data_IF_327116783630
#
_entry.id   IF_327116783630
#
_cell.length_a   1.000
_cell.length_b   1.000
_cell.length_c   1.000
_cell.angle_alpha   90.00
_cell.angle_beta   90.00
_cell.angle_gamma   90.00
#
_symmetry.space_group_name_H-M   'P 1'
#
loop_
_entity.id
_entity.type
_entity.pdbx_description
1 polymer ?
#
# COMPACT_ATOMS: atom_id res chain seq x y z
N UNK A 1 -1.07 23.13 -70.67
CA UNK A 1 -1.46 23.56 -69.74
C UNK A 1 -1.60 24.87 -69.25
N UNK A 2 -3.04 25.69 -69.68
CA UNK A 2 -3.01 27.19 -70.08
C UNK A 2 -1.98 28.43 -69.12
N UNK A 3 -1.49 29.15 -69.50
CA UNK A 3 -0.56 30.65 -69.03
C UNK A 3 -1.81 30.74 -67.58
N UNK A 4 -3.24 30.89 -67.60
CA UNK A 4 -3.86 31.04 -66.84
C UNK A 4 -4.19 29.89 -65.81
N UNK A 5 -3.98 28.68 -66.16
CA UNK A 5 -3.95 27.81 -64.97
C UNK A 5 -2.58 27.81 -64.00
N UNK A 6 -1.63 28.34 -64.80
CA UNK A 6 -0.20 28.69 -63.72
C UNK A 6 -0.65 29.30 -62.90
N UNK A 7 -1.35 30.91 -63.42
CA UNK A 7 -1.23 32.00 -62.53
C UNK A 7 -2.43 31.82 -61.69
N UNK A 8 -3.56 30.88 -61.53
CA UNK A 8 -4.68 30.50 -60.44
C UNK A 8 -4.11 29.76 -59.45
N UNK A 9 -2.84 28.89 -60.12
CA UNK A 9 -1.95 27.83 -58.75
C UNK A 9 -1.23 28.73 -58.42
N UNK A 10 -0.09 29.87 -58.63
CA UNK A 10 0.37 30.39 -57.62
C UNK A 10 -0.31 31.40 -56.59
N UNK A 11 -1.81 31.80 -57.50
CA UNK A 11 -1.91 32.26 -56.60
C UNK A 11 -2.66 31.93 -54.57
N UNK A 12 -3.65 30.54 -56.15
CA UNK A 12 -3.88 29.24 -54.15
C UNK A 12 -2.92 29.19 -53.71
N UNK A 13 -1.43 29.07 -54.14
CA UNK A 13 -0.62 28.61 -53.30
C UNK A 13 0.21 29.55 -52.36
N UNK A 14 0.03 30.98 -53.01
CA UNK A 14 0.45 32.24 -52.20
C UNK A 14 -0.96 32.15 -50.71
N UNK A 15 -2.35 32.43 -50.74
CA UNK A 15 -3.08 32.47 -49.88
C UNK A 15 -2.60 30.97 -49.26
N UNK A 16 -2.49 30.10 -49.52
CA UNK A 16 -2.34 28.41 -48.68
C UNK A 16 -1.30 29.13 -47.46
N UNK A 17 -0.17 29.49 -47.93
CA UNK A 17 0.95 29.88 -47.70
C UNK A 17 0.75 30.71 -46.53
N UNK A 18 -0.18 31.70 -46.76
CA UNK A 18 -0.39 33.19 -45.91
C UNK A 18 -1.24 32.07 -44.70
N UNK A 19 -2.26 31.51 -45.29
CA UNK A 19 -3.14 30.94 -44.05
C UNK A 19 -2.52 30.16 -42.88
N UNK A 20 -1.69 29.32 -43.44
CA UNK A 20 -1.02 28.20 -43.09
C UNK A 20 0.33 29.07 -41.89
N UNK A 21 0.56 30.44 -42.51
CA UNK A 21 2.02 30.83 -41.37
C UNK A 21 1.56 31.82 -40.33
N UNK A 22 0.11 31.87 -40.63
CA UNK A 22 -0.61 32.74 -39.60
C UNK A 22 -1.33 31.87 -38.74
N UNK A 23 -1.55 30.63 -38.77
CA UNK A 23 -2.17 29.63 -38.21
C UNK A 23 -0.63 28.84 -37.46
N UNK A 24 -0.03 28.70 -37.99
CA UNK A 24 1.45 28.31 -37.44
C UNK A 24 1.83 29.37 -35.81
N UNK A 25 2.06 30.49 -36.43
CA UNK A 25 1.95 31.75 -35.31
C UNK A 25 1.15 31.61 -34.27
N UNK A 26 -0.33 31.43 -34.38
CA UNK A 26 -1.39 31.25 -33.58
C UNK A 26 -0.93 29.93 -32.54
N UNK A 27 -0.91 29.00 -33.34
CA UNK A 27 -0.36 27.69 -32.55
C UNK A 27 0.76 27.72 -32.09
N UNK A 28 2.34 28.44 -31.98
CA UNK A 28 2.83 28.72 -31.58
C UNK A 28 2.71 29.90 -29.93
N UNK A 29 2.15 30.35 -29.91
CA UNK A 29 1.48 30.87 -28.93
C UNK A 29 0.59 30.54 -28.06
N UNK A 30 0.07 29.41 -28.25
CA UNK A 30 -1.12 28.91 -27.91
C UNK A 30 -0.39 27.79 -26.19
N UNK A 31 -0.61 27.89 -25.22
CA UNK A 31 -0.13 26.56 -24.60
C UNK A 31 -0.20 25.06 -24.85
N UNK A 32 0.86 24.34 -24.48
CA UNK A 32 0.93 22.86 -25.24
C UNK A 32 -0.42 22.08 -24.85
N UNK A 33 -1.12 22.44 -23.36
CA UNK A 33 -2.87 21.56 -23.43
C UNK A 33 -3.54 21.64 -24.20
N UNK A 34 -4.11 23.48 -24.64
CA UNK A 34 -4.88 23.14 -25.82
C UNK A 34 -4.41 23.04 -26.91
N UNK A 35 -3.28 22.99 -27.51
CA UNK A 35 -2.64 22.28 -29.04
C UNK A 35 -3.44 21.18 -28.26
N UNK A 36 -2.80 19.66 -27.66
CA UNK A 36 -3.25 18.35 -27.41
C UNK A 36 -5.05 18.33 -27.51
N UNK A 37 -5.71 19.36 -27.03
CA UNK A 37 -7.25 19.41 -26.64
C UNK A 37 -7.83 19.73 -28.10
N UNK A 38 -7.06 20.56 -28.38
CA UNK A 38 -7.32 21.09 -30.14
C UNK A 38 -7.61 19.46 -31.51
N UNK A 39 -6.35 19.34 -30.94
CA UNK A 39 -6.57 17.47 -31.76
C UNK A 39 -7.16 16.62 -31.57
N UNK A 40 -7.72 16.53 -30.61
CA UNK A 40 -9.12 15.78 -29.81
C UNK A 40 -10.28 16.46 -30.89
N UNK A 41 -10.31 17.64 -30.72
CA UNK A 41 -11.01 18.19 -31.96
C UNK A 41 -11.19 17.94 -33.13
N UNK A 42 -9.81 18.11 -33.71
CA UNK A 42 -9.58 17.62 -35.56
C UNK A 42 -10.00 16.49 -35.10
N UNK A 43 -10.16 15.16 -34.21
CA UNK A 43 -10.24 14.23 -34.47
C UNK A 43 -11.33 14.00 -34.43
N UNK A 44 -12.41 14.36 -34.01
CA UNK A 44 -13.80 14.14 -33.56
C UNK A 44 -14.66 14.80 -34.45
N UNK A 45 -14.02 15.79 -35.20
CA UNK A 45 -14.48 16.79 -36.54
C UNK A 45 -14.76 16.29 -37.80
N UNK A 46 -13.31 15.34 -37.79
CA UNK A 46 -13.15 14.16 -38.75
C UNK A 46 -13.80 13.37 -38.40
N UNK A 47 -14.39 12.33 -37.85
CA UNK A 47 -15.04 11.52 -37.69
C UNK A 47 -16.66 11.75 -37.74
N UNK A 48 -17.19 13.48 -36.81
CA UNK A 48 -18.44 13.66 -37.47
C UNK A 48 -18.43 13.60 -39.19
N UNK A 49 -17.62 14.72 -39.66
CA UNK A 49 -17.65 14.52 -40.52
C UNK A 49 -17.70 13.78 -42.00
N UNK A 50 -16.56 12.43 -41.93
CA UNK A 50 -16.56 11.38 -42.47
C UNK A 50 -17.96 10.29 -42.68
N UNK A 51 -19.12 10.74 -41.02
CA UNK A 51 -20.62 9.99 -40.80
C UNK A 51 -20.84 10.75 -41.86
N UNK A 52 -21.07 11.85 -41.80
CA UNK A 52 -22.22 13.52 -42.58
C UNK A 52 -21.77 12.68 -43.85
N UNK A 53 -20.87 12.72 -44.63
CA UNK A 53 -19.77 12.58 -46.24
C UNK A 53 -20.78 11.50 -46.94
N UNK A 54 -20.53 10.41 -46.00
CA UNK A 54 -21.40 9.00 -46.45
C UNK A 54 -23.31 9.14 -46.95
N UNK A 55 -24.01 9.75 -46.51
CA UNK A 55 -25.54 10.10 -47.48
C UNK A 55 -25.02 10.95 -48.18
N UNK A 56 -24.00 12.25 -48.08
CA UNK A 56 -24.45 13.38 -48.50
C UNK A 56 -23.82 12.90 -50.07
N UNK A 57 -22.89 12.48 -50.09
CA UNK A 57 -22.13 11.83 -51.12
C UNK A 57 -23.05 10.89 -52.62
N UNK A 58 -24.06 10.92 -52.33
CA UNK A 58 -24.69 10.09 -52.82
C UNK A 58 -25.58 10.94 -53.63
N UNK A 59 -26.08 12.13 -53.31
CA UNK A 59 -26.50 12.98 -54.23
C UNK A 59 -26.11 13.41 -55.64
N UNK A 60 -26.62 12.95 -56.45
CA UNK A 60 -26.86 12.98 -57.70
C UNK A 60 -25.72 14.69 -58.10
N UNK A 61 -25.16 14.75 -59.23
CA UNK A 61 -24.80 16.50 -59.20
C UNK A 61 -23.43 17.27 -58.60
N UNK A 62 -23.51 18.33 -59.21
CA UNK A 62 -22.20 18.84 -58.71
C UNK A 62 -22.06 19.10 -56.89
N UNK A 63 -23.70 18.61 -55.92
CA UNK A 63 -23.60 18.35 -54.93
C UNK A 63 -23.19 17.45 -54.14
N UNK A 64 -23.25 15.96 -54.95
CA UNK A 64 -22.66 15.44 -54.26
C UNK A 64 -21.07 15.43 -54.09
N UNK A 65 -20.60 16.11 -54.72
CA UNK A 65 -18.62 16.30 -54.76
C UNK A 65 -18.45 16.93 -53.67
N UNK A 66 -19.18 17.94 -53.59
CA UNK A 66 -18.65 19.48 -53.27
C UNK A 66 -18.97 19.26 -51.65
N UNK A 67 -20.51 19.13 -51.24
CA UNK A 67 -21.28 19.01 -49.94
C UNK A 67 -20.35 18.07 -49.25
N UNK A 68 -19.97 16.88 -49.13
CA UNK A 68 -19.53 16.33 -48.42
C UNK A 68 -17.88 16.84 -47.88
N UNK A 69 -17.27 17.68 -48.72
CA UNK A 69 -16.15 17.94 -48.49
C UNK A 69 -16.11 19.64 -47.23
N UNK A 70 -17.18 20.63 -47.75
CA UNK A 70 -17.87 21.55 -47.33
C UNK A 70 -18.52 21.13 -45.53
N UNK A 71 -18.98 20.00 -45.56
CA UNK A 71 -19.73 19.77 -44.40
C UNK A 71 -18.20 18.96 -43.21
N UNK A 72 -17.39 18.08 -44.17
CA UNK A 72 -16.25 17.73 -43.14
C UNK A 72 -15.32 18.36 -42.53
N UNK A 73 -15.07 19.67 -43.61
CA UNK A 73 -14.27 21.01 -43.11
C UNK A 73 -14.90 21.99 -41.94
N UNK A 74 -16.31 22.00 -42.20
CA UNK A 74 -17.22 23.20 -41.21
C UNK A 74 -17.29 22.39 -40.06
N UNK A 75 -17.57 20.45 -39.82
CA UNK A 75 -17.39 20.02 -38.90
C UNK A 75 -16.39 20.28 -38.23
N UNK A 76 -15.37 19.64 -38.55
CA UNK A 76 -13.29 20.14 -37.85
C UNK A 76 -13.63 21.02 -37.17
N UNK A 77 -14.11 22.54 -38.26
CA UNK A 77 -13.73 23.92 -37.71
C UNK A 77 -14.83 23.84 -36.56
N UNK A 78 -16.16 23.35 -36.50
CA UNK A 78 -16.78 23.68 -35.14
C UNK A 78 -16.46 23.06 -33.96
N UNK A 79 -15.81 21.81 -34.26
CA UNK A 79 -15.44 20.73 -33.22
C UNK A 79 -13.85 21.37 -32.01
N UNK A 80 -13.29 21.76 -33.28
CA UNK A 80 -12.46 22.61 -32.08
C UNK A 80 -12.26 23.68 -31.98
N UNK A 81 -13.14 24.09 -32.47
CA UNK A 81 -14.03 25.74 -31.62
C UNK A 81 -14.31 25.32 -30.35
N UNK A 82 -15.95 24.27 -30.05
CA UNK A 82 -16.47 23.82 -29.68
C UNK A 82 -15.32 23.11 -28.27
N UNK A 83 -14.01 22.37 -29.06
CA UNK A 83 -13.63 21.75 -27.70
C UNK A 83 -12.30 22.90 -26.84
N UNK A 84 -12.31 23.99 -27.73
CA UNK A 84 -11.27 25.00 -27.38
C UNK A 84 -11.62 25.93 -26.56
N UNK A 85 -13.03 26.36 -26.69
CA UNK A 85 -14.02 27.58 -25.61
C UNK A 85 -14.68 26.70 -25.16
N UNK A 86 -15.00 25.34 -24.58
CA UNK A 86 -15.52 24.39 -23.36
C UNK A 86 -14.52 23.53 -22.88
N UNK A 87 -13.01 23.49 -22.98
CA UNK A 87 -12.01 22.58 -22.49
C UNK A 87 -12.24 22.16 -20.76
N UNK A 88 -12.68 23.19 -20.36
CA UNK A 88 -12.66 22.77 -18.79
C UNK A 88 -14.32 22.21 -18.61
N UNK A 89 -14.70 22.47 -19.46
CA UNK A 89 -16.14 20.97 -19.42
C UNK A 89 -15.83 19.89 -19.71
N UNK A 90 -14.98 19.86 -20.72
CA UNK A 90 -14.77 18.77 -21.02
C UNK A 90 -13.88 17.96 -20.49
N UNK A 91 -13.20 18.61 -19.55
CA UNK A 91 -12.18 17.96 -18.53
C UNK A 91 -12.56 17.40 -17.48
N UNK A 92 -13.57 18.11 -17.03
CA UNK A 92 -15.08 18.08 -15.61
C UNK A 92 -15.85 16.76 -16.22
N UNK A 93 -16.17 16.84 -16.56
CA UNK A 93 -17.26 15.25 -17.59
C UNK A 93 -16.44 14.04 -17.81
N UNK A 94 -15.23 14.31 -18.12
CA UNK A 94 -14.09 13.40 -18.40
C UNK A 94 -13.31 12.99 -16.91
N UNK A 95 -13.25 13.64 -15.89
CA UNK A 95 -12.49 13.21 -14.52
C UNK A 95 -14.14 12.62 -13.90
N UNK A 96 -14.83 13.03 -14.38
CA UNK A 96 -16.64 12.53 -13.51
C UNK A 96 -16.23 11.15 -14.03
N UNK A 97 -16.03 10.71 -14.83
CA UNK A 97 -16.64 9.69 -15.93
C UNK A 97 -15.20 8.90 -15.19
N UNK A 98 -14.16 8.78 -14.97
CA UNK A 98 -13.26 8.37 -14.65
C UNK A 98 -12.82 8.08 -13.01
N UNK A 99 -13.89 8.97 -12.58
CA UNK A 99 -13.91 9.07 -10.75
C UNK A 99 -15.30 7.75 -10.84
N UNK A 100 -16.36 7.80 -11.54
CA UNK A 100 -16.87 6.36 -11.54
C UNK A 100 -16.55 5.19 -12.24
N UNK A 101 -15.34 4.96 -13.20
CA UNK A 101 -14.47 3.94 -13.36
C UNK A 101 -13.60 3.73 -11.96
N UNK A 102 -13.24 4.65 -10.89
CA UNK A 102 -12.23 4.34 -9.75
C UNK A 102 -12.68 3.72 -8.60
N UNK A 103 -14.17 3.96 -8.67
CA UNK A 103 -14.69 2.92 -7.68
C UNK A 103 -14.46 1.73 -7.72
N UNK A 104 -13.59 0.67 -8.75
CA UNK A 104 -12.88 -0.47 -8.48
C UNK A 104 -11.69 -0.29 -8.81
N UNK A 105 -11.06 0.50 -8.28
CA UNK A 105 -9.42 0.81 -8.63
C UNK A 105 -9.20 0.27 -6.89
N UNK A 106 -8.38 -0.84 -6.48
CA UNK A 106 -7.29 -0.87 -5.12
C UNK A 106 -6.83 0.06 -5.38
N UNK A 107 -6.72 0.78 -4.04
CA UNK A 107 -5.95 2.10 -4.35
C UNK A 107 -4.45 1.66 -4.61
N UNK A 108 -4.25 2.96 -5.96
CA UNK A 108 -2.67 3.38 -6.46
C UNK A 108 -1.95 3.79 -5.14
N UNK A 109 -1.86 3.31 -4.33
CA UNK A 109 -0.64 3.97 -3.54
C UNK A 109 0.29 3.94 -3.97
N UNK A 110 0.35 4.90 -5.06
CA UNK A 110 1.60 5.89 -4.87
C UNK A 110 2.46 6.73 -4.69
N UNK A 111 1.47 7.00 -2.88
CA UNK A 111 1.84 7.46 -1.89
C UNK A 111 2.27 6.70 -1.22
N UNK A 112 3.65 6.01 -0.87
CA UNK A 112 4.16 4.99 0.40
C UNK A 112 3.85 6.45 1.58
N UNK A 113 3.33 7.07 2.12
CA UNK A 113 3.02 7.73 2.94
C UNK A 113 2.90 7.02 4.68
N UNK A 114 3.36 6.68 5.53
CA UNK A 114 2.87 6.24 6.93
C UNK A 114 3.26 6.94 7.78
N UNK A 115 2.25 7.33 8.20
CA UNK A 115 2.11 8.37 9.95
C UNK A 115 2.27 7.43 11.21
N UNK A 116 2.88 8.13 11.34
CA UNK A 116 3.59 7.68 12.79
C UNK A 116 2.81 8.62 14.13
N UNK A 117 2.44 7.10 15.40
CA UNK A 117 1.61 7.78 16.90
C UNK A 117 3.02 7.84 17.93
N UNK A 118 2.94 8.59 18.56
CA UNK A 118 3.64 8.51 20.01
C UNK A 118 3.32 7.47 20.40
N UNK A 119 2.70 5.98 20.54
CA UNK A 119 2.74 4.54 20.72
C UNK A 119 3.89 3.78 20.03
N UNK A 120 3.96 3.84 18.64
CA UNK A 120 5.07 3.37 17.93
C UNK A 120 6.57 4.24 18.16
N UNK A 121 6.62 5.60 18.17
CA UNK A 121 7.99 6.10 18.75
C UNK A 121 8.32 5.39 19.48
N UNK A 122 7.83 5.27 21.12
CA UNK A 122 8.50 4.92 21.90
C UNK A 122 8.59 3.57 21.88
N UNK A 123 7.78 2.53 21.41
CA UNK A 123 7.86 1.41 21.26
C UNK A 123 9.65 0.61 20.94
N UNK A 124 10.46 0.30 21.32
CA UNK A 124 11.99 -0.20 21.30
C UNK A 124 12.24 -0.76 20.03
N UNK A 125 11.01 -2.21 19.66
CA UNK A 125 11.54 -2.30 18.28
C UNK A 125 11.26 -1.96 16.92
N UNK A 126 10.14 -0.88 17.13
CA UNK A 126 9.96 0.00 15.80
C UNK A 126 11.51 0.53 14.89
N UNK A 127 12.73 1.16 15.30
CA UNK A 127 13.42 1.20 15.06
C UNK A 127 14.01 0.06 14.51
N UNK A 128 14.37 -0.96 14.94
CA UNK A 128 15.05 -2.14 14.19
C UNK A 128 14.48 -2.51 13.41
N UNK A 129 12.74 -2.93 13.18
CA UNK A 129 11.93 -3.08 12.19
C UNK A 129 12.28 -1.93 10.80
N UNK A 130 12.18 -0.52 11.72
CA UNK A 130 12.86 0.12 10.08
C UNK A 130 14.11 0.00 9.63
N UNK A 131 15.50 -0.51 10.93
CA UNK A 131 16.25 -0.19 10.38
C UNK A 131 16.59 -1.86 9.08
N UNK A 132 15.79 -3.23 9.23
CA UNK A 132 15.75 -4.14 8.65
C UNK A 132 14.77 -4.35 7.46
N UNK A 133 14.39 -3.21 7.24
CA UNK A 133 13.86 -2.86 5.95
C UNK A 133 12.36 -2.78 5.69
N UNK A 134 11.62 -2.96 6.73
CA UNK A 134 10.50 -3.71 6.58
C UNK A 134 9.32 -2.82 6.93
N UNK A 135 9.81 -1.32 7.39
CA UNK A 135 9.44 0.33 7.20
C UNK A 135 10.00 0.47 5.80
N UNK A 136 8.97 1.35 4.63
CA UNK A 136 9.56 1.56 3.55
C UNK A 136 8.18 2.87 3.04
N UNK A 137 8.87 3.99 2.99
CA UNK A 137 8.24 4.96 2.41
C UNK A 137 8.45 6.34 3.05
N UNK A 138 7.89 7.42 2.98
CA UNK A 138 7.96 8.93 3.69
C UNK A 138 7.30 8.66 4.66
N UNK A 139 8.03 8.98 6.40
CA UNK A 139 7.75 8.49 7.16
C UNK A 139 6.77 10.13 7.45
N UNK A 140 5.46 10.07 8.04
CA UNK A 140 5.26 11.85 8.45
C UNK A 140 4.54 11.34 9.40
N UNK A 141 5.33 12.47 10.52
CA UNK A 141 5.42 13.20 12.09
C UNK A 141 4.22 14.31 12.36
N UNK A 142 2.90 14.34 13.03
CA UNK A 142 2.33 15.29 13.65
C UNK A 142 3.51 16.06 14.39
N UNK A 143 3.19 17.66 14.55
CA UNK A 143 3.61 18.39 15.41
C UNK A 143 3.54 17.81 16.55
N UNK A 144 1.59 17.83 16.92
CA UNK A 144 1.02 16.98 18.36
C UNK A 144 1.94 15.55 18.26
N UNK A 145 2.25 14.78 17.80
CA UNK A 145 3.12 13.79 18.14
C UNK A 145 3.90 13.83 19.09
N UNK A 146 4.99 14.73 18.64
CA UNK A 146 6.22 15.17 18.96
C UNK A 146 6.05 16.36 20.27
N UNK A 147 5.04 17.26 20.58
CA UNK A 147 4.48 17.36 21.52
C UNK A 147 4.31 16.99 23.14
N UNK A 148 3.38 15.74 22.57
CA UNK A 148 2.86 14.79 23.47
C UNK A 148 4.23 14.11 23.87
N UNK A 149 5.20 13.66 22.78
CA UNK A 149 6.59 13.03 23.68
C UNK A 149 7.23 13.80 24.23
N UNK A 150 7.34 15.05 24.20
CA UNK A 150 7.89 16.37 25.03
C UNK A 150 7.44 16.67 26.35
N UNK A 151 6.01 17.06 26.18
CA UNK A 151 5.21 16.76 27.64
C UNK A 151 5.53 15.11 28.48
N UNK A 152 5.97 14.03 28.11
CA UNK A 152 5.74 12.72 28.48
C UNK A 152 7.32 12.97 29.40
N UNK A 153 7.99 13.47 28.59
CA UNK A 153 9.48 13.19 28.58
C UNK A 153 9.88 14.34 30.05
N UNK A 154 8.83 15.27 30.02
CA UNK A 154 9.05 16.45 31.17
C UNK A 154 8.64 16.65 31.85
N UNK A 155 7.21 15.52 32.08
CA UNK A 155 6.12 16.10 33.15
C UNK A 155 5.51 14.36 33.68
N UNK A 156 6.49 13.83 32.96
CA UNK A 156 6.15 12.12 33.45
C UNK A 156 6.68 11.73 34.98
N UNK A 157 6.10 10.90 35.29
CA UNK A 157 6.82 9.85 36.54
C UNK A 157 8.14 9.75 35.70
N UNK A 158 9.40 8.88 36.48
CA UNK A 158 10.83 8.61 36.01
C UNK A 158 10.60 7.41 34.93
N UNK A 159 9.72 6.61 35.08
CA UNK A 159 9.30 5.98 33.99
C UNK A 159 8.92 6.47 32.36
N UNK A 160 7.61 7.28 32.54
CA UNK A 160 7.26 8.06 31.72
C UNK A 160 8.36 8.59 31.01
N UNK A 161 8.96 9.78 31.41
CA UNK A 161 10.19 10.32 30.86
C UNK A 161 11.27 9.45 30.15
N UNK A 162 11.57 8.54 30.70
CA UNK A 162 11.89 7.46 30.15
C UNK A 162 11.99 7.34 28.68
N UNK A 163 10.56 6.43 29.02
CA UNK A 163 9.56 6.52 27.26
C UNK A 163 9.55 7.46 26.69
N UNK A 164 9.13 9.04 27.11
CA UNK A 164 9.54 9.96 25.89
C UNK A 164 10.39 10.39 25.37
N UNK A 165 11.74 10.15 26.26
CA UNK A 165 12.92 10.58 25.79
C UNK A 165 13.71 9.88 24.43
N UNK A 166 13.15 7.97 25.10
CA UNK A 166 13.27 7.65 23.90
C UNK A 166 12.51 7.44 22.61
N UNK A 167 11.20 7.96 22.65
CA UNK A 167 10.58 8.88 21.61
C UNK A 167 10.88 9.25 20.75
N UNK A 168 11.67 10.33 21.22
CA UNK A 168 12.47 11.46 20.81
C UNK A 168 13.88 11.01 20.19
N UNK A 169 14.55 9.99 21.23
CA UNK A 169 15.68 9.54 20.13
C UNK A 169 15.30 9.02 19.02
N UNK A 170 14.24 8.16 19.20
CA UNK A 170 13.68 7.31 18.05
C UNK A 170 13.36 8.25 16.85
N UNK A 171 12.67 9.44 16.94
CA UNK A 171 12.70 10.50 15.87
C UNK A 171 14.06 10.61 15.18
N UNK A 172 15.00 10.77 16.12
CA UNK A 172 16.06 11.55 15.41
C UNK A 172 17.36 10.31 15.19
N UNK A 173 16.77 9.26 14.97
CA UNK A 173 17.09 8.10 14.98
C UNK A 173 16.71 7.89 13.53
N UNK A 174 15.45 7.92 13.23
CA UNK A 174 14.43 7.66 12.26
C UNK A 174 15.47 8.88 11.26
N UNK A 175 15.28 9.91 11.61
CA UNK A 175 15.88 11.55 10.42
C UNK A 175 17.28 11.15 9.80
N UNK A 176 18.03 10.92 11.28
CA UNK A 176 19.54 11.18 10.91
C UNK A 176 20.40 9.91 10.85
N UNK A 177 19.58 8.44 10.95
CA UNK A 177 20.90 7.58 10.89
C UNK A 177 19.82 6.41 10.01
N UNK A 178 19.05 6.56 9.51
CA UNK A 178 18.30 6.13 8.64
C UNK A 178 17.77 6.56 7.28
N UNK A 179 18.04 6.01 6.32
CA UNK A 179 17.72 6.54 4.46
C UNK A 179 16.21 6.42 4.70
N UNK A 180 15.45 6.71 5.71
CA UNK A 180 14.18 7.24 5.68
C UNK A 180 14.04 8.78 5.14
N UNK A 181 12.98 9.38 4.64
CA UNK A 181 12.55 10.67 4.55
C UNK A 181 11.35 10.96 5.74
N UNK A 182 12.03 11.09 6.70
CA UNK A 182 11.13 12.22 7.63
C UNK A 182 10.87 13.34 7.46
N UNK A 183 9.15 13.55 7.60
CA UNK A 183 8.84 14.61 7.49
C UNK A 183 7.60 14.98 8.68
N UNK A 184 7.99 16.16 9.37
CA UNK A 184 7.30 17.07 10.24
C UNK A 184 5.82 17.43 9.35
N UNK A 185 4.66 17.13 9.81
CA UNK A 185 3.53 17.74 9.27
C UNK A 185 2.60 18.88 10.47
N UNK A 186 1.82 19.84 10.00
CA UNK A 186 1.12 20.48 10.88
C UNK A 186 0.32 19.60 10.57
N UNK A 187 -0.68 20.03 12.59
CA UNK A 187 -2.24 19.87 12.24
C UNK A 187 -2.99 20.81 11.53
N UNK A 188 -4.12 20.42 10.34
CA UNK A 188 -4.53 21.27 9.97
C UNK A 188 -6.21 20.44 10.07
N UNK A 189 -5.99 19.29 10.95
CA UNK A 189 -7.53 19.16 11.36
C UNK A 189 -8.53 20.01 12.03
N UNK A 190 -9.70 20.13 11.50
CA UNK A 190 -10.35 21.81 12.18
C UNK A 190 -11.72 20.60 12.88
N UNK A 191 -11.68 19.71 12.74
CA UNK A 191 -12.95 18.78 13.25
C UNK A 191 -12.66 17.80 14.40
N UNK A 192 -11.57 17.23 14.34
CA UNK A 192 -11.16 16.22 15.37
C UNK A 192 -10.67 16.73 17.03
N UNK A 193 -11.81 16.40 17.69
CA UNK A 193 -11.12 16.95 19.42
C UNK A 193 -10.04 15.83 19.48
N UNK A 194 -10.34 15.07 19.74
CA UNK A 194 -9.10 13.83 20.31
C UNK A 194 -7.88 13.23 19.27
N UNK A 195 -6.73 12.89 19.77
CA UNK A 195 -5.27 12.07 19.11
C UNK A 195 -5.73 11.56 17.60
N UNK A 196 -6.22 10.56 18.47
CA UNK A 196 -6.76 9.16 17.34
C UNK A 196 -7.70 9.50 16.49
N UNK A 197 -8.44 10.60 16.59
CA UNK A 197 -9.45 10.91 15.53
C UNK A 197 -8.28 12.43 14.34
N UNK A 198 -8.03 13.14 14.85
CA UNK A 198 -6.74 13.52 13.84
C UNK A 198 -5.88 12.78 13.09
N UNK A 199 -5.37 11.66 13.97
CA UNK A 199 -4.65 10.93 13.08
C UNK A 199 -5.00 10.02 11.71
N UNK A 200 -6.29 9.91 11.95
CA UNK A 200 -7.73 8.86 11.55
C UNK A 200 -7.57 10.05 10.40
N UNK A 201 -8.08 11.10 10.21
CA UNK A 201 -8.56 12.42 9.30
C UNK A 201 -7.39 12.63 8.56
N UNK A 202 -6.00 12.96 9.12
CA UNK A 202 -4.88 12.89 8.63
C UNK A 202 -4.35 12.07 7.84
N UNK A 203 -4.97 10.98 7.92
CA UNK A 203 -4.48 9.49 7.53
C UNK A 203 -5.37 9.47 6.02
N UNK A 204 -6.55 9.92 5.96
CA UNK A 204 -7.49 10.41 4.89
C UNK A 204 -6.67 10.90 4.13
N UNK A 205 -7.03 12.24 4.69
CA UNK A 205 -6.72 13.12 3.52
C UNK A 205 -5.63 12.96 3.10
N UNK A 206 -4.27 12.59 3.51
CA UNK A 206 -3.03 11.77 3.03
C UNK A 206 -2.84 10.53 1.92
N UNK A 207 -4.35 9.51 1.95
CA UNK A 207 -3.90 8.49 1.86
C UNK A 207 -2.86 7.48 2.39
N UNK A 208 -2.65 8.04 3.63
CA UNK A 208 -1.20 7.53 4.34
C UNK A 208 -1.96 6.67 5.16
N UNK A 209 -0.97 5.62 5.15
CA UNK A 209 -1.51 4.10 6.13
C UNK A 209 -0.83 4.46 7.39
N UNK A 210 -1.26 4.35 8.62
CA UNK A 210 -1.24 4.06 9.98
C UNK A 210 -0.31 3.42 10.72
N UNK A 211 0.94 3.48 11.07
CA UNK A 211 2.05 2.42 11.73
C UNK A 211 1.48 2.69 13.52
N UNK A 212 1.34 2.08 13.85
CA UNK A 212 0.60 2.14 15.78
C UNK A 212 0.74 0.69 16.43
N UNK A 213 0.99 0.77 17.44
CA UNK A 213 1.48 -0.53 18.88
C UNK A 213 0.09 -0.33 19.31
N UNK A 214 -1.15 0.83 19.42
CA UNK A 214 -2.11 0.95 20.03
C UNK A 214 -3.60 0.02 19.49
N UNK A 215 -4.14 -0.83 19.62
CA UNK A 215 -5.10 -1.28 19.46
C UNK A 215 -6.53 -0.96 19.04
N UNK A 216 -7.05 0.50 19.83
CA UNK A 216 -8.23 1.28 19.81
C UNK A 216 -7.95 1.61 18.46
N UNK A 217 -6.41 2.44 18.11
CA UNK A 217 -6.39 3.54 16.97
C UNK A 217 -6.78 2.55 16.11
N UNK A 218 -5.84 1.23 15.85
CA UNK A 218 -6.00 0.16 15.08
C UNK A 218 -7.77 -0.11 14.42
N UNK A 219 -8.20 -0.37 15.56
CA UNK A 219 -9.86 -0.69 15.68
C UNK A 219 -10.27 0.50 14.59
N UNK A 220 -10.28 1.76 14.91
CA UNK A 220 -10.88 2.73 14.72
C UNK A 220 -10.50 2.81 13.21
N UNK A 221 -9.34 3.29 13.01
CA UNK A 221 -8.26 3.24 11.68
C UNK A 221 -9.24 2.30 10.70
N UNK A 222 -8.91 1.23 10.65
CA UNK A 222 -9.80 0.07 10.34
C UNK A 222 -10.95 0.41 9.56
N UNK A 223 -11.94 0.64 10.71
CA UNK A 223 -13.90 0.95 10.45
C UNK A 223 -13.73 2.10 9.52
N UNK A 224 -12.85 3.05 9.96
CA UNK A 224 -13.05 4.56 8.81
C UNK A 224 -12.12 3.91 7.47
N UNK A 225 -11.62 2.93 7.08
CA UNK A 225 -11.39 2.28 5.64
C UNK A 225 -9.58 3.13 5.34
N UNK A 226 -8.86 3.16 6.60
CA UNK A 226 -7.33 3.58 6.42
C UNK A 226 -6.54 2.47 6.92
N UNK A 227 -5.99 1.82 6.49
CA UNK A 227 -4.69 0.66 6.64
C UNK A 227 -3.88 1.02 7.33
N UNK A 228 -3.24 0.25 8.51
CA UNK A 228 -2.90 -0.05 9.82
C UNK A 228 -1.62 -0.94 9.64
N UNK A 229 -0.29 -0.65 9.81
CA UNK A 229 0.26 -1.19 10.16
C UNK A 229 0.98 -1.33 11.14
N UNK A 230 0.20 -2.78 12.40
CA UNK A 230 0.21 -2.69 13.65
C UNK A 230 2.15 -3.52 13.46
N UNK A 231 2.49 -3.14 14.93
CA UNK A 231 3.82 -3.84 14.93
C UNK A 231 3.45 -4.74 16.02
N UNK A 232 2.66 -4.68 16.86
CA UNK A 232 2.17 -6.46 17.29
C UNK A 232 1.59 -7.37 16.55
N UNK A 233 1.22 -7.11 15.79
CA UNK A 233 0.52 -8.00 14.33
C UNK A 233 1.73 -8.73 13.99
N UNK A 234 2.51 -7.48 13.49
CA UNK A 234 4.09 -7.78 13.02
C UNK A 234 4.31 -8.39 13.70
N UNK A 235 5.16 -8.45 14.98
CA UNK A 235 6.30 -9.08 15.61
C UNK A 235 5.10 -10.78 16.39
N UNK A 236 4.12 -10.68 15.79
CA UNK A 236 3.10 -12.14 16.71
C UNK A 236 3.46 -13.06 14.93
N UNK A 237 3.17 -12.03 14.02
CA UNK A 237 3.44 -13.27 12.68
C UNK A 237 4.57 -13.31 12.07
N UNK A 238 5.90 -13.01 12.53
CA UNK A 238 7.23 -13.68 12.47
C UNK A 238 7.83 -14.35 13.38
N UNK A 239 7.06 -14.48 14.42
CA UNK A 239 7.71 -15.69 15.61
C UNK A 239 7.46 -16.98 14.95
N UNK A 240 8.48 -18.05 15.38
CA UNK A 240 8.90 -19.35 14.61
C UNK A 240 7.91 -20.02 14.78
N UNK A 241 7.65 -20.57 13.41
CA UNK A 241 6.69 -21.46 13.40
C UNK A 241 7.25 -22.82 13.47
N UNK A 242 7.02 -23.42 14.18
CA UNK A 242 7.21 -25.14 14.79
C UNK A 242 6.27 -25.78 13.21
N UNK A 243 6.31 -27.03 12.83
CA UNK A 243 6.03 -27.44 12.07
C UNK A 243 5.97 -29.25 12.61
N UNK A 244 5.17 -30.51 12.76
CA UNK A 244 5.38 -31.47 13.87
C UNK A 244 5.97 -31.81 12.50
N UNK A 245 6.81 -32.99 13.33
CA UNK A 245 7.86 -33.61 13.01
C UNK A 245 9.48 -32.57 13.01
N UNK A 246 9.38 -31.22 13.30
CA UNK A 246 10.67 -30.60 13.33
C UNK A 246 11.60 -30.60 14.63
N UNK A 247 12.90 -31.02 14.76
CA UNK A 247 13.83 -31.00 15.24
C UNK A 247 14.34 -29.86 15.90
N UNK A 248 13.86 -29.84 17.50
CA UNK A 248 14.91 -28.79 18.63
C UNK A 248 15.10 -29.21 19.62
N UNK A 249 15.92 -27.86 20.37
CA UNK A 249 16.80 -28.36 21.23
C UNK A 249 15.91 -27.29 22.07
N UNK A 250 15.58 -27.84 23.18
CA UNK A 250 15.26 -27.39 24.52
C UNK A 250 15.96 -28.02 26.18
N UNK A 251 15.78 -26.69 26.53
CA UNK A 251 16.25 -26.75 28.03
C UNK A 251 15.07 -27.11 28.95
N UNK A 252 15.04 -28.15 29.33
CA UNK A 252 13.67 -28.40 30.32
C UNK A 252 13.74 -28.36 31.62
N UNK A 253 13.10 -27.26 31.66
CA UNK A 253 13.09 -25.91 33.11
C UNK A 253 12.72 -26.84 34.27
N UNK A 254 11.16 -27.68 34.44
CA UNK A 254 10.39 -27.81 35.52
C UNK A 254 9.89 -28.82 35.17
N UNK A 255 9.33 -29.71 35.60
CA UNK A 255 8.33 -30.24 35.98
C UNK A 255 6.79 -30.42 35.33
N UNK A 256 5.90 -31.31 34.81
CA UNK A 256 5.01 -31.19 33.67
C UNK A 256 4.53 -31.17 35.05
N UNK A 257 2.89 -30.58 34.28
CA UNK A 257 1.39 -30.94 34.93
C UNK A 257 1.13 -32.44 35.29
N UNK A 258 1.43 -33.12 34.06
CA UNK A 258 1.53 -34.65 34.23
C UNK A 258 2.30 -35.62 34.01
N UNK A 259 1.97 -37.00 35.05
CA UNK A 259 3.55 -37.88 34.72
C UNK A 259 3.98 -37.68 33.76
N UNK A 260 5.49 -37.77 34.06
CA UNK A 260 6.54 -38.00 32.95
C UNK A 260 6.53 -36.77 31.75
N UNK A 261 5.78 -35.90 32.35
CA UNK A 261 6.54 -34.38 31.33
C UNK A 261 6.94 -33.37 32.01
N UNK A 262 8.04 -33.11 31.22
CA UNK A 262 8.71 -31.85 32.04
C UNK A 262 8.60 -30.42 30.90
N UNK A 263 9.07 -29.44 31.47
CA UNK A 263 7.97 -28.06 30.67
C UNK A 263 9.87 -27.00 30.53
N UNK A 264 9.76 -26.81 28.98
CA UNK A 264 10.94 -25.88 28.92
C UNK A 264 9.82 -24.46 28.11
N UNK A 265 10.99 -23.50 27.72
CA UNK A 265 10.27 -22.54 27.03
C UNK A 265 11.44 -21.72 25.84
N UNK A 266 10.92 -21.41 24.88
CA UNK A 266 11.16 -20.99 24.00
C UNK A 266 12.07 -19.09 24.02
N UNK A 267 12.66 -18.66 23.64
CA UNK A 267 13.18 -17.13 24.11
C UNK A 267 11.88 -16.30 24.08
N UNK A 268 10.72 -16.36 22.98
CA UNK A 268 9.84 -15.75 22.89
C UNK A 268 8.47 -16.08 24.30
N UNK A 269 8.97 -16.99 24.80
CA UNK A 269 7.81 -17.36 25.99
C UNK A 269 7.11 -18.44 25.61
N UNK A 270 6.88 -19.00 24.34
CA UNK A 270 5.90 -20.01 24.41
C UNK A 270 6.62 -21.61 24.75
N UNK A 271 5.19 -22.05 25.47
CA UNK A 271 5.73 -23.40 26.42
C UNK A 271 5.92 -24.22 25.65
N UNK A 272 6.63 -25.07 25.91
CA UNK A 272 7.22 -26.38 25.49
C UNK A 272 7.49 -27.35 26.41
N UNK A 273 5.90 -28.61 26.02
CA UNK A 273 6.10 -29.77 26.97
C UNK A 273 6.50 -30.95 26.51
N UNK A 274 7.45 -31.13 27.11
CA UNK A 274 8.62 -32.78 26.71
C UNK A 274 7.79 -33.89 26.80
N UNK A 275 7.94 -34.50 25.96
CA UNK A 275 6.93 -36.19 26.66
C UNK A 275 8.14 -37.06 27.03
N UNK A 276 8.04 -37.56 28.61
CA UNK A 276 9.25 -38.10 28.93
C UNK A 276 10.23 -37.44 29.38
N UNK A 277 10.09 -35.82 29.62
CA UNK A 277 11.30 -34.43 29.72
C UNK A 277 11.23 -34.50 31.65
N UNK A 278 10.22 -35.00 32.45
CA UNK A 278 10.35 -35.84 33.90
C UNK A 278 11.77 -35.52 34.53
N UNK A 279 12.35 -36.68 33.80
CA UNK A 279 13.60 -37.23 33.79
C UNK A 279 14.98 -36.50 33.42
N UNK A 280 14.64 -35.37 32.62
CA UNK A 280 15.33 -34.61 31.95
C UNK A 280 15.65 -33.39 32.41
N UNK A 281 15.15 -32.66 33.76
CA UNK A 281 15.00 -31.13 34.40
C UNK A 281 15.98 -31.01 34.32
N UNK A 282 16.52 -29.68 33.89
CA UNK A 282 18.35 -29.16 34.20
C UNK A 282 19.12 -29.23 32.97
N UNK A 283 17.85 -30.15 32.31
CA UNK A 283 18.87 -30.56 31.00
C UNK A 283 18.57 -29.98 29.14
N UNK A 284 19.83 -30.12 28.43
CA UNK A 284 19.10 -29.24 27.01
C UNK A 284 18.78 -30.56 26.38
N UNK A 285 17.42 -31.58 25.57
CA UNK A 285 17.54 -32.23 25.12
C UNK A 285 17.18 -31.36 23.71
N UNK A 286 17.52 -32.81 22.81
CA UNK A 286 17.02 -32.10 21.53
C UNK A 286 15.40 -33.35 21.10
N UNK A 287 14.37 -32.23 20.81
CA UNK A 287 13.26 -33.53 21.08
C UNK A 287 12.52 -32.81 19.30
N UNK A 288 11.60 -33.96 19.23
CA UNK A 288 11.35 -33.82 17.86
C UNK A 288 9.12 -33.23 18.15
N UNK A 289 8.87 -32.03 17.53
CA UNK A 289 7.66 -31.84 17.51
C UNK A 289 6.90 -32.79 17.26
N UNK A 290 5.89 -32.86 18.21
CA UNK A 290 4.68 -33.52 17.73
C UNK A 290 3.59 -33.47 17.88
N UNK A 291 3.05 -32.44 18.19
CA UNK A 291 1.51 -31.49 18.17
C UNK A 291 1.58 -29.97 18.60
N UNK A 292 1.26 -29.12 18.58
CA UNK A 292 0.70 -28.11 18.54
C UNK A 292 -0.30 -27.49 18.99
N UNK A 293 -0.70 -27.29 20.06
CA UNK A 293 -1.84 -26.15 21.01
C UNK A 293 -1.93 -25.04 20.43
N UNK A 294 -3.20 -24.52 20.32
CA UNK A 294 -3.38 -22.65 20.60
C UNK A 294 -3.96 -22.62 22.46
N UNK A 295 -3.48 -21.83 22.59
CA UNK A 295 -4.11 -21.74 23.78
C UNK A 295 -4.58 -20.42 24.55
N UNK A 296 -5.24 -20.13 25.45
CA UNK A 296 -5.84 -18.75 25.39
C UNK A 296 -4.01 -17.85 25.97
N UNK A 297 -3.80 -18.25 26.58
CA UNK A 297 -2.58 -17.61 27.14
C UNK A 297 -1.17 -17.81 25.75
N UNK A 298 -1.28 -18.52 24.83
CA UNK A 298 -0.29 -18.31 23.70
C UNK A 298 -0.47 -19.71 22.89
N UNK A 299 0.45 -19.92 21.90
CA UNK A 299 0.92 -21.17 21.43
C UNK A 299 1.45 -22.55 23.12
N UNK A 300 1.03 -23.47 22.54
CA UNK A 300 1.47 -24.54 23.40
C UNK A 300 2.02 -25.53 22.79
N UNK A 301 3.69 -26.44 22.03
CA UNK A 301 4.18 -26.97 21.63
C UNK A 301 4.22 -28.26 22.25
N UNK A 302 3.69 -29.57 21.95
CA UNK A 302 3.80 -31.09 22.35
C UNK A 302 5.41 -31.49 21.71
N UNK A 303 6.44 -32.11 22.14
CA UNK A 303 7.91 -32.59 21.58
C UNK A 303 7.95 -33.86 22.98
N UNK A 304 8.89 -34.84 22.18
CA UNK A 304 9.47 -36.27 22.00
C UNK A 304 10.87 -36.00 21.87
N UNK A 305 11.90 -36.45 23.05
CA UNK A 305 12.82 -36.40 22.76
C UNK A 305 13.69 -37.66 21.63
N UNK A 306 14.24 -37.25 20.84
CA UNK A 306 14.88 -37.73 19.84
C UNK A 306 15.86 -38.93 20.92
N UNK A 307 15.51 -40.34 20.32
CA UNK A 307 16.27 -41.11 21.58
C UNK A 307 15.53 -41.94 22.03
N UNK A 308 14.31 -41.45 22.48
CA UNK A 308 13.41 -42.16 23.13
C UNK A 308 12.59 -43.07 22.42
N UNK A 309 12.55 -42.77 21.68
CA UNK A 309 11.40 -43.49 20.20
C UNK A 309 12.22 -44.79 19.52
N UNK A 310 13.18 -45.04 20.09
CA UNK A 310 14.09 -46.22 19.86
C UNK A 310 13.33 -47.42 21.39
N UNK A 311 12.84 -47.16 22.24
CA UNK A 311 11.72 -47.66 22.84
C UNK A 311 11.03 -48.25 22.72
N UNK A 312 9.64 -47.02 22.07
CA UNK A 312 8.51 -47.30 21.58
C UNK A 312 8.42 -48.33 20.36
N UNK A 313 9.22 -48.70 19.73
CA UNK A 313 9.49 -49.39 18.39
C UNK A 313 9.67 -50.88 19.07
N UNK A 314 10.73 -51.09 19.73
CA UNK A 314 10.97 -52.17 20.85
C UNK A 314 10.02 -53.07 21.18
N UNK A 315 9.06 -51.99 21.93
CA UNK A 315 8.13 -52.50 23.13
C UNK A 315 6.67 -53.05 22.08
N UNK A 316 6.31 -52.51 21.30
CA UNK A 316 5.36 -53.29 20.01
C UNK A 316 5.81 -54.59 19.20
N UNK A 317 7.17 -54.43 19.17
CA UNK A 317 7.60 -55.87 18.41
C UNK A 317 7.54 -57.28 19.51
N UNK A 318 8.28 -56.34 20.79
CA UNK A 318 7.48 -57.79 22.17
C UNK A 318 6.18 -58.33 22.06
N UNK A 319 5.32 -57.10 22.11
CA UNK A 319 3.74 -57.64 22.51
C UNK A 319 3.23 -58.18 21.25
N UNK A 320 3.51 -57.88 20.26
CA UNK A 320 3.38 -58.58 19.39
C UNK A 320 4.22 -60.36 19.52
N UNK A 321 5.06 -60.39 19.31
CA UNK A 321 5.70 -61.69 19.74
C UNK A 321 4.96 -62.57 21.01
N UNK A 322 4.36 -61.59 22.31
CA UNK A 322 4.04 -62.38 22.92
C UNK A 322 2.33 -63.31 22.74
N UNK A 323 1.58 -62.18 21.69
CA UNK A 323 0.37 -62.37 21.17
C UNK A 323 0.27 -63.61 19.88
N UNK A 324 1.84 -63.99 19.57
CA UNK A 324 1.63 -65.29 18.62
C UNK A 324 2.22 -66.32 19.00
N UNK A 325 2.19 -66.15 20.48
CA UNK A 325 2.57 -67.65 21.07
C UNK A 325 1.81 -67.87 22.23
N UNK A 326 0.47 -67.80 22.14
CA UNK A 326 -0.90 -68.23 23.19
C UNK A 326 -1.96 -68.75 22.00
#
# INVERSE_FOLDING_TARGET
MSMLNVLILSLVSIIIGGLTFVLIKKLLKTSSKSVFIGLFGVLIGLIIGALLSLPLSRIPGFFGYWLPIIISLVAVASSVYIVLNQKEAIISAFSGLGSLLSLVKPSQHLHNEILVDTSVLIDGRFIDIAKSGFVFGKILVPHFVIQELQLIADKGDKLKRERGRRGLESLNVLKNKLKLKVEIIEDDTTKAKDVDSKLVEIAKKRGSDIITTDYNLNRVAKIHGVKVLNINELSNAVKAVFIPGEEMKIKVVQLGKEKGQGVGYLPDGTMIVVEGGDKMVGQEVTAEVSRIFQTIAGKMIFAIPIGSNKQRTKNKNTNERFKNNS
#
